data_IF_220132508302
#
_entry.id   IF_220132508302
#
_cell.length_a   1.000
_cell.length_b   1.000
_cell.length_c   1.000
_cell.angle_alpha   90.00
_cell.angle_beta   90.00
_cell.angle_gamma   90.00
#
_symmetry.space_group_name_H-M   'P 1'
#
loop_
_entity.id
_entity.type
_entity.pdbx_description
1 polymer ?
#
# COMPACT_ATOMS: atom_id res chain seq x y z
N UNK A 1 0.70 11.17 7.68
CA UNK A 1 0.68 9.84 7.94
C UNK A 1 2.02 9.61 9.11
N UNK A 2 1.83 8.50 10.06
CA UNK A 2 3.64 8.77 10.53
C UNK A 2 3.55 7.06 10.70
N UNK A 3 4.79 7.06 11.30
CA UNK A 3 5.39 5.75 11.08
C UNK A 3 4.67 4.30 11.68
N UNK A 4 4.22 5.23 12.94
CA UNK A 4 3.25 4.10 13.86
C UNK A 4 1.71 3.72 13.49
N UNK A 5 1.18 4.68 12.07
CA UNK A 5 0.07 4.77 11.62
C UNK A 5 0.14 3.32 10.45
N UNK A 6 1.42 3.64 9.88
CA UNK A 6 2.00 2.71 8.63
C UNK A 6 2.26 1.07 9.37
N UNK A 7 2.72 1.07 10.40
CA UNK A 7 2.82 -0.14 11.18
C UNK A 7 1.58 -0.76 11.62
N UNK A 8 0.71 0.00 12.01
CA UNK A 8 -0.55 -0.60 12.52
C UNK A 8 -1.34 -1.00 11.29
N UNK A 9 -1.18 -0.11 10.20
CA UNK A 9 -2.24 -1.13 9.02
C UNK A 9 -1.79 -2.35 8.34
N UNK A 10 -0.42 -2.46 8.95
CA UNK A 10 0.71 -3.69 8.40
C UNK A 10 0.05 -4.82 9.08
N UNK A 11 -0.12 -4.85 10.40
CA UNK A 11 -1.09 -5.29 11.23
C UNK A 11 -1.90 -5.62 11.25
N UNK A 12 -3.13 -4.97 10.87
CA UNK A 12 -4.52 -5.03 10.48
C UNK A 12 -4.41 -6.08 9.40
N UNK A 13 -3.64 -5.83 8.23
CA UNK A 13 -3.57 -6.21 7.04
C UNK A 13 -3.33 -7.62 7.24
N UNK A 14 -1.99 -7.51 7.68
CA UNK A 14 -1.70 -9.18 8.17
C UNK A 14 -2.97 -10.35 9.06
N UNK A 15 -3.58 -9.45 9.45
CA UNK A 15 -4.66 -10.57 10.50
C UNK A 15 -5.72 -10.81 9.12
N UNK A 16 -5.87 -10.49 8.43
CA UNK A 16 -6.83 -10.57 7.05
C UNK A 16 -5.85 -11.62 5.92
N UNK A 17 -4.86 -11.51 6.31
CA UNK A 17 -3.60 -12.88 5.32
C UNK A 17 -3.58 -11.60 4.49
N UNK A 18 -3.54 -10.52 4.42
CA UNK A 18 -3.01 -9.70 3.35
C UNK A 18 -1.30 -8.90 3.58
N UNK A 19 -0.38 -9.66 3.16
CA UNK A 19 0.91 -9.31 3.74
C UNK A 19 1.53 -8.21 2.69
N UNK A 20 1.27 -6.91 3.69
CA UNK A 20 2.10 -5.22 3.49
C UNK A 20 3.44 -5.41 3.76
N UNK A 21 4.58 -4.68 3.15
CA UNK A 21 6.13 -5.07 2.95
C UNK A 21 6.53 -3.66 3.07
N UNK A 22 7.06 -3.00 3.57
CA UNK A 22 7.86 -1.20 3.47
C UNK A 22 9.12 -1.71 3.40
N UNK A 23 9.65 -1.25 1.84
CA UNK A 23 10.98 -2.16 1.52
C UNK A 23 11.72 -0.56 1.61
N UNK A 24 10.92 0.66 1.80
CA UNK A 24 12.13 1.79 1.92
C UNK A 24 10.78 2.95 2.66
N UNK A 25 11.13 3.44 3.71
CA UNK A 25 9.97 4.82 4.00
C UNK A 25 11.38 6.37 4.22
N UNK A 26 10.78 7.55 4.02
CA UNK A 26 11.44 8.58 4.91
C UNK A 26 10.44 9.37 5.23
N UNK A 27 10.93 9.97 6.21
CA UNK A 27 9.98 10.93 6.90
C UNK A 27 10.58 12.13 6.62
N UNK A 28 10.13 13.82 6.62
CA UNK A 28 10.39 14.66 6.26
C UNK A 28 9.35 15.45 7.28
N UNK A 29 9.81 16.14 8.56
CA UNK A 29 9.52 17.08 9.45
C UNK A 29 8.10 16.13 10.23
N UNK A 30 8.38 14.68 10.32
CA UNK A 30 7.71 13.57 11.08
C UNK A 30 6.78 13.20 10.13
N UNK A 31 6.08 13.81 8.79
CA UNK A 31 5.77 12.93 7.99
C UNK A 31 6.20 12.31 6.61
N UNK A 32 5.48 11.02 6.31
CA UNK A 32 6.21 10.46 5.24
C UNK A 32 6.13 11.35 3.55
N UNK A 33 7.54 11.47 4.08
CA UNK A 33 7.61 12.08 2.35
C UNK A 33 7.94 10.93 1.04
N UNK A 34 8.38 9.50 1.35
CA UNK A 34 8.28 8.92 0.46
C UNK A 34 8.24 7.02 0.78
N UNK A 35 7.42 6.38 0.00
CA UNK A 35 6.97 5.06 0.34
C UNK A 35 7.98 4.32 -0.99
N UNK A 36 8.44 3.13 -0.54
CA UNK A 36 8.27 1.85 -1.11
C UNK A 36 7.53 0.67 -0.59
N UNK A 37 6.68 0.07 -0.83
CA UNK A 37 6.03 -0.90 -0.76
C UNK A 37 5.82 -2.39 -1.30
N UNK A 38 5.54 -3.00 -0.69
CA UNK A 38 5.21 -4.67 -1.51
C UNK A 38 3.83 -4.62 -0.81
N UNK A 39 2.83 -6.06 -1.53
CA UNK A 39 2.10 -6.22 -1.10
C UNK A 39 1.52 -7.57 -1.63
N UNK A 40 1.05 -8.65 -0.89
CA UNK A 40 0.51 -9.54 -1.64
C UNK A 40 -0.79 -10.23 -0.89
N UNK A 41 -2.06 -10.40 -1.16
CA UNK A 41 -3.18 -10.39 -1.05
C UNK A 41 -3.53 -12.24 -0.69
N UNK A 42 -3.00 -13.29 -0.81
CA UNK A 42 -2.77 -14.56 -0.62
C UNK A 42 -3.35 -15.16 -1.44
N UNK A 43 -4.09 -14.37 -2.50
CA UNK A 43 -5.08 -15.11 -3.54
C UNK A 43 -4.35 -14.60 -4.84
N UNK A 44 -2.97 -14.99 -4.99
CA UNK A 44 -2.49 -14.52 -6.30
C UNK A 44 -2.06 -13.48 -6.82
N UNK A 45 -2.45 -12.74 -6.22
CA UNK A 45 -2.89 -11.18 -6.79
C UNK A 45 -1.44 -10.28 -5.43
N UNK A 46 -0.53 -9.93 -6.25
CA UNK A 46 0.89 -9.36 -5.63
C UNK A 46 1.36 -8.15 -6.73
N UNK A 47 1.76 -7.09 -5.97
CA UNK A 47 2.42 -5.94 -6.59
C UNK A 47 3.16 -5.26 -5.94
N UNK A 48 4.16 -4.30 -6.18
CA UNK A 48 4.84 -3.33 -5.80
C UNK A 48 4.61 -2.15 -5.64
N UNK A 49 4.68 -1.04 -5.18
CA UNK A 49 4.97 0.74 -5.45
C UNK A 49 5.78 1.20 -4.88
N UNK A 50 6.96 2.38 -5.38
CA UNK A 50 7.69 3.46 -5.17
C UNK A 50 7.02 4.58 -5.16
N UNK A 51 7.24 5.73 -4.54
CA UNK A 51 6.32 7.22 -4.84
C UNK A 51 6.74 7.70 -3.93
N UNK A 52 6.92 9.11 -4.26
CA UNK A 52 7.16 10.57 -3.54
C UNK A 52 5.77 10.74 -3.12
N UNK A 53 5.30 11.08 -1.57
CA UNK A 53 4.13 11.44 -1.02
C UNK A 53 4.56 12.98 -1.40
N UNK A 54 3.06 13.24 -2.01
CA UNK A 54 3.16 14.85 -2.22
C UNK A 54 1.36 14.84 -2.17
N UNK A 55 1.04 16.31 -1.49
CA UNK A 55 -0.48 16.33 -1.23
C UNK A 55 -1.45 15.79 -2.00
N UNK A 56 -0.63 16.23 -3.44
CA UNK A 56 -1.83 15.81 -4.32
C UNK A 56 -1.87 14.12 -5.16
N UNK A 57 -1.08 13.45 -4.41
CA UNK A 57 -1.18 11.92 -4.91
C UNK A 57 -1.79 11.22 -4.03
N UNK A 58 -2.40 10.02 -4.45
CA UNK A 58 -2.84 9.23 -3.77
C UNK A 58 -2.82 7.80 -3.96
N UNK A 59 -1.75 7.21 -2.77
CA UNK A 59 -1.03 6.13 -3.63
C UNK A 59 -1.07 5.02 -2.29
N UNK A 60 -1.64 4.02 -3.07
CA UNK A 60 -1.98 2.80 -2.47
C UNK A 60 -2.09 2.00 -2.85
N UNK A 61 -3.11 0.89 -2.87
CA UNK A 61 -3.62 -0.51 -3.61
C UNK A 61 -5.12 -1.02 -3.50
N UNK A 62 -5.40 -1.25 -4.48
CA UNK A 62 -7.29 -1.94 -4.36
C UNK A 62 -7.29 -3.43 -4.91
N UNK A 63 -7.99 -3.71 -4.21
CA UNK A 63 -8.61 -5.37 -4.97
C UNK A 63 -9.63 -5.44 -4.38
N UNK A 64 -10.11 -5.97 -5.97
CA UNK A 64 -12.22 -6.13 -5.99
C UNK A 64 -12.08 -7.39 -6.44
N UNK A 65 -12.63 -8.57 -5.18
CA UNK A 65 -12.93 -9.38 -5.02
C UNK A 65 -13.93 -9.81 -6.11
N UNK A 66 -14.72 -9.09 -6.97
CA UNK A 66 -15.90 -9.88 -7.95
C UNK A 66 -14.99 -10.39 -9.21
N UNK A 67 -15.48 -11.45 -9.25
CA UNK A 67 -14.94 -12.29 -10.49
C UNK A 67 -15.27 -11.23 -12.20
N UNK A 68 -16.04 -10.64 -12.13
CA UNK A 68 -16.51 -9.56 -13.06
C UNK A 68 -16.00 -8.37 -13.10
N UNK A 69 -14.63 -8.02 -11.89
CA UNK A 69 -14.01 -6.84 -11.75
C UNK A 69 -13.13 -6.55 -13.30
N UNK A 70 -13.56 -5.27 -13.86
CA UNK A 70 -12.60 -5.36 -14.82
C UNK A 70 -11.21 -4.75 -14.65
N UNK A 71 -10.73 -4.45 -13.58
CA UNK A 71 -9.41 -4.65 -12.82
C UNK A 71 -9.70 -4.87 -11.40
N UNK A 72 -9.23 -5.91 -11.45
CA UNK A 72 -9.52 -6.79 -9.65
C UNK A 72 -8.30 -6.58 -8.81
N UNK A 73 -7.28 -5.59 -9.77
CA UNK A 73 -5.99 -5.58 -8.59
C UNK A 73 -5.60 -3.87 -8.93
N UNK A 74 -4.68 -3.01 -8.27
CA UNK A 74 -4.14 -1.86 -8.81
C UNK A 74 -3.24 -1.73 -7.39
N UNK A 75 -2.34 -1.32 -7.92
CA UNK A 75 -1.17 -0.89 -7.31
C UNK A 75 -0.10 0.29 -7.63
N UNK A 76 -0.20 1.11 -6.19
CA UNK A 76 0.86 3.42 -7.00
C UNK A 76 -0.64 3.64 -7.02
N UNK A 77 -0.47 4.35 -7.84
CA UNK A 77 -1.01 6.15 -7.77
C UNK A 77 -2.60 5.55 -8.36
N UNK A 78 -3.70 5.67 -7.45
CA UNK A 78 -5.16 5.28 -7.48
C UNK A 78 -5.71 6.99 -8.00
N UNK A 79 -5.76 7.63 -7.74
CA UNK A 79 -5.54 9.06 -9.24
C UNK A 79 -4.85 10.35 -8.20
#
# INVERSE_FOLDING_TARGET
>A
MTKIDLLSLQKNLKEKNIILVFNKMKFTKNRLSYIDFSIDFGDGFSGTSKSEITKSKEIGFMRDYNDDAKQPFVVGNLK
#
